data_IF_388404559154
#
_entry.id   IF_388404559154
#
_cell.length_a   1.000
_cell.length_b   1.000
_cell.length_c   1.000
_cell.angle_alpha   90.00
_cell.angle_beta   90.00
_cell.angle_gamma   90.00
#
_symmetry.space_group_name_H-M   'P 1'
#
loop_
_entity.id
_entity.type
_entity.pdbx_description
1 polymer ?
#
# COMPACT_ATOMS: atom_id res chain seq x y z
N UNK A 1 -9.77 6.62 5.52
CA UNK A 1 -9.71 5.58 5.86
C UNK A 1 -8.95 5.51 6.85
N UNK A 2 -9.81 5.13 7.99
CA UNK A 2 -8.57 5.24 9.76
C UNK A 2 -8.36 3.99 9.64
N UNK A 3 -6.79 3.92 10.05
CA UNK A 3 -6.13 3.43 9.81
C UNK A 3 -6.04 1.78 11.05
N UNK A 4 -7.81 1.56 10.90
CA UNK A 4 -8.17 0.80 12.06
C UNK A 4 -8.01 -1.07 11.16
N UNK A 5 -7.25 -2.14 11.97
CA UNK A 5 -7.17 -3.28 11.22
C UNK A 5 -7.62 -4.25 11.86
N UNK A 6 -9.41 -4.43 11.96
CA UNK A 6 -10.13 -5.42 12.51
C UNK A 6 -9.73 -6.54 13.08
N UNK A 7 -9.20 -7.61 11.46
CA UNK A 7 -8.32 -8.47 12.16
C UNK A 7 -7.27 -8.60 13.26
N UNK A 8 -6.58 -7.47 13.19
CA UNK A 8 -5.74 -6.94 14.10
C UNK A 8 -6.48 -7.19 15.79
N UNK A 9 -7.02 -6.39 15.74
CA UNK A 9 -7.82 -6.18 17.30
C UNK A 9 -8.65 -7.44 17.66
N UNK A 10 -9.32 -7.96 16.51
CA UNK A 10 -9.50 -9.23 17.01
C UNK A 10 -8.92 -10.42 17.58
N UNK A 11 -7.90 -10.39 16.53
CA UNK A 11 -6.43 -11.94 16.91
C UNK A 11 -5.72 -11.37 17.93
N UNK A 12 -5.59 -10.08 18.37
CA UNK A 12 -4.73 -9.25 19.38
C UNK A 12 -3.82 -10.50 20.13
N UNK A 13 -5.03 -11.36 21.21
CA UNK A 13 -4.36 -12.03 22.34
C UNK A 13 -4.17 -13.55 21.89
N UNK A 14 -3.82 -13.80 20.29
CA UNK A 14 -3.84 -15.06 19.89
C UNK A 14 -2.04 -15.21 19.43
N UNK A 15 -1.63 -16.22 18.84
CA UNK A 15 -0.39 -16.10 18.69
C UNK A 15 -0.70 -15.78 16.89
N UNK A 16 -1.83 -15.37 16.17
CA UNK A 16 -1.97 -14.98 15.27
C UNK A 16 -1.61 -13.92 14.68
N UNK A 17 -0.33 -13.96 13.81
CA UNK A 17 0.35 -12.75 13.26
C UNK A 17 -1.27 -11.74 11.62
N UNK A 18 -1.27 -10.97 11.83
CA UNK A 18 -1.77 -10.13 10.62
C UNK A 18 -1.39 -8.79 10.08
N UNK A 19 -1.23 -8.89 8.84
CA UNK A 19 -0.49 -8.44 8.33
C UNK A 19 -1.48 -7.84 7.29
N UNK A 20 -1.86 -5.94 7.09
CA UNK A 20 -2.41 -5.76 5.95
C UNK A 20 -1.52 -5.49 5.10
N UNK A 21 -2.12 -5.68 3.72
CA UNK A 21 -1.29 -5.37 2.52
C UNK A 21 -1.83 -4.73 1.35
N UNK A 22 -1.73 -3.38 1.34
CA UNK A 22 -2.22 -2.70 0.36
C UNK A 22 -1.55 -2.33 -1.05
N UNK A 23 -1.52 -3.31 -2.00
CA UNK A 23 -0.90 -3.32 -3.11
C UNK A 23 -1.32 -1.71 -4.16
N UNK A 24 -0.05 -0.96 -4.37
CA UNK A 24 -0.02 -0.31 -5.41
C UNK A 24 -0.89 -0.24 -6.75
N UNK A 25 -0.70 0.76 -7.53
CA UNK A 25 -1.32 0.41 -9.08
C UNK A 25 -0.45 -1.20 -9.05
N UNK A 26 -1.16 -2.23 -9.71
CA UNK A 26 -0.58 -3.49 -10.05
C UNK A 26 -0.68 -3.52 -11.64
N UNK A 27 -0.15 -3.85 -12.80
CA UNK A 27 -0.71 -4.44 -14.11
C UNK A 27 -1.11 -6.11 -14.08
N UNK A 28 -2.30 -6.14 -13.45
CA UNK A 28 -2.99 -7.27 -13.59
C UNK A 28 -4.22 -6.77 -14.28
N UNK A 29 -5.00 -8.20 -14.74
CA UNK A 29 -6.19 -8.00 -15.35
C UNK A 29 -6.94 -7.22 -15.43
N UNK A 30 -7.59 -7.25 -13.84
CA UNK A 30 -8.42 -5.56 -13.35
C UNK A 30 -8.42 -4.38 -13.53
N UNK A 31 -6.62 -4.18 -13.84
CA UNK A 31 -6.19 -3.17 -14.14
C UNK A 31 -5.53 -2.60 -15.46
N UNK A 32 -6.16 -3.72 -16.06
CA UNK A 32 -5.99 -3.44 -17.56
C UNK A 32 -6.55 -2.44 -18.36
N UNK A 33 -7.61 -1.96 -17.80
CA UNK A 33 -7.74 -0.45 -18.70
C UNK A 33 -7.41 0.67 -18.70
N UNK A 34 -6.21 0.41 -17.44
CA UNK A 34 -5.90 1.51 -17.12
C UNK A 34 -4.62 1.89 -17.86
N UNK A 35 -4.53 2.90 -18.50
CA UNK A 35 -3.16 2.90 -19.25
C UNK A 35 -1.76 3.47 -18.16
N UNK A 36 -0.82 1.99 -18.65
CA UNK A 36 0.24 1.68 -17.91
C UNK A 36 1.12 2.48 -17.79
N UNK A 37 0.81 3.64 -16.58
CA UNK A 37 1.89 4.47 -16.49
C UNK A 37 3.40 3.67 -15.64
N UNK A 38 4.42 4.73 -15.47
CA UNK A 38 5.24 4.75 -14.99
C UNK A 38 5.21 4.34 -13.42
N UNK A 39 3.84 4.32 -13.17
CA UNK A 39 3.55 4.31 -11.61
C UNK A 39 2.92 2.77 -11.40
N UNK A 40 3.18 1.85 -12.52
CA UNK A 40 1.98 0.56 -12.46
C UNK A 40 3.67 -0.20 -11.98
N UNK A 41 3.09 -1.23 -10.59
CA UNK A 41 4.42 -2.08 -10.18
C UNK A 41 3.72 -3.19 -10.78
N UNK A 42 4.29 -4.08 -11.23
CA UNK A 42 4.99 -5.71 -11.75
C UNK A 42 4.16 -6.55 -10.82
N UNK A 43 3.53 -7.68 -10.96
CA UNK A 43 2.70 -8.46 -10.40
C UNK A 43 4.23 -9.57 -9.40
N UNK A 44 5.61 -9.76 -10.31
CA UNK A 44 6.10 -10.25 -9.40
C UNK A 44 6.57 -9.51 -8.62
N UNK A 45 7.37 -8.23 -8.86
CA UNK A 45 7.47 -7.47 -7.74
C UNK A 45 6.98 -7.31 -6.24
N UNK A 46 6.16 -7.18 -6.81
CA UNK A 46 4.32 -7.23 -5.49
C UNK A 46 4.53 -8.77 -5.07
N UNK A 47 5.08 -9.47 -5.25
CA UNK A 47 4.92 -10.89 -5.10
C UNK A 47 6.26 -11.08 -4.34
N UNK A 48 7.44 -10.28 -4.36
CA UNK A 48 8.29 -11.01 -4.04
C UNK A 48 8.44 -9.78 -2.40
N UNK A 49 7.65 -8.77 -2.52
CA UNK A 49 7.87 -7.77 -1.81
C UNK A 49 6.76 -8.35 -0.50
N UNK A 50 5.27 -9.18 -0.88
CA UNK A 50 4.56 -9.80 0.14
C UNK A 50 5.62 -10.74 0.46
N UNK A 51 6.08 -11.72 0.18
CA UNK A 51 6.74 -12.67 0.67
C UNK A 51 7.97 -12.36 1.85
N UNK A 52 8.70 -11.08 1.23
CA UNK A 52 9.81 -10.25 2.39
C UNK A 52 9.34 -9.94 3.96
N UNK A 53 8.17 -9.62 3.34
CA UNK A 53 6.92 -9.00 4.54
C UNK A 53 6.44 -9.76 5.41
N UNK A 54 6.33 -11.11 4.86
CA UNK A 54 5.76 -12.09 5.69
C UNK A 54 6.98 -12.99 6.49
N UNK A 55 7.85 -12.96 5.67
CA UNK A 55 9.29 -13.46 6.14
C UNK A 55 9.93 -12.61 7.52
N UNK A 56 9.88 -11.04 7.06
CA UNK A 56 10.43 -9.84 8.03
C UNK A 56 9.81 -9.45 9.26
N UNK A 57 8.03 -10.17 9.10
CA UNK A 57 7.19 -9.53 10.29
C UNK A 57 6.98 -8.10 10.40
N UNK A 58 7.13 -7.56 9.55
CA UNK A 58 7.30 -6.09 9.53
C UNK A 58 5.56 -6.14 9.01
N UNK A 59 4.88 -4.94 9.04
CA UNK A 59 3.55 -4.27 8.78
C UNK A 59 3.30 -3.60 7.43
N UNK A 60 3.63 -4.39 6.69
CA UNK A 60 3.20 -4.03 4.87
C UNK A 60 2.74 -3.59 4.29
N UNK A 61 2.67 -2.41 4.80
CA UNK A 61 1.92 -1.48 4.50
C UNK A 61 1.58 -0.32 2.41
N UNK A 62 2.70 -0.62 2.22
CA UNK A 62 3.18 -0.63 0.87
C UNK A 62 3.93 -1.27 0.09
N UNK A 63 3.58 -2.10 -1.31
CA UNK A 63 3.93 -3.70 -1.95
C UNK A 63 4.86 -3.03 -2.67
N UNK A 64 6.15 -1.93 -2.69
CA UNK A 64 6.87 -0.81 -3.77
C UNK A 64 6.98 -0.37 -3.06
N UNK A 65 8.96 -0.07 -3.34
CA UNK A 65 9.67 0.48 -2.80
C UNK A 65 9.09 2.06 -3.63
N UNK A 66 8.37 1.92 -4.99
CA UNK A 66 8.32 3.48 -5.64
C UNK A 66 7.05 3.94 -4.92
N UNK A 67 6.14 2.66 -4.64
CA UNK A 67 4.86 3.70 -3.76
C UNK A 67 5.30 3.82 -2.21
N UNK A 68 5.90 3.70 -1.62
CA UNK A 68 7.04 4.13 -0.51
C UNK A 68 7.19 5.50 -0.52
N UNK A 69 7.72 5.41 -1.93
CA UNK A 69 8.78 6.90 -1.76
C UNK A 69 7.54 7.94 -2.08
N UNK A 70 6.56 7.48 -3.02
CA UNK A 70 5.54 8.23 -3.52
C UNK A 70 4.83 8.68 -2.11
N UNK A 71 4.44 7.88 -1.26
CA UNK A 71 3.86 8.30 -0.07
C UNK A 71 4.21 8.53 1.02
N UNK A 72 6.04 8.59 0.67
CA UNK A 72 6.47 10.07 1.54
C UNK A 72 6.39 11.36 1.42
N UNK A 73 6.66 11.30 -0.40
CA UNK A 73 5.80 12.58 -0.68
C UNK A 73 4.69 13.26 -0.70
N UNK A 74 3.65 12.56 -0.78
CA UNK A 74 2.06 12.38 -0.41
C UNK A 74 2.11 13.13 1.21
N UNK A 75 2.42 12.46 2.35
CA UNK A 75 2.77 12.61 3.37
C UNK A 75 4.01 14.01 3.81
N UNK A 76 4.81 14.37 2.93
CA UNK A 76 4.83 15.24 3.69
C UNK A 76 4.94 16.45 3.05
N UNK A 77 3.82 16.58 1.74
CA UNK A 77 3.10 17.69 1.17
C UNK A 77 1.69 18.31 2.47
N UNK A 78 1.97 18.96 2.72
CA UNK A 78 1.43 20.15 3.70
C UNK A 78 -0.20 19.74 3.53
N UNK A 79 -1.13 19.83 4.11
CA UNK A 79 -2.34 20.02 3.87
C UNK A 79 -3.28 20.82 3.39
N UNK A 80 -2.92 22.17 3.00
CA UNK A 80 -3.06 23.15 2.09
C UNK A 80 -2.58 22.58 0.52
N UNK A 81 -1.82 22.24 0.20
CA UNK A 81 -1.35 21.69 -0.90
C UNK A 81 -2.32 21.06 -1.50
N UNK A 82 -2.76 19.64 -0.69
CA UNK A 82 -3.64 18.66 -1.11
C UNK A 82 -5.17 18.92 -1.44
N UNK A 83 -5.29 19.86 -0.32
CA UNK A 83 -6.69 20.65 -0.73
C UNK A 83 -6.30 21.34 -2.11
N UNK A 84 -5.67 22.30 -2.53
CA UNK A 84 -5.95 22.96 -3.96
C UNK A 84 -5.79 22.21 -4.87
N UNK A 85 -5.47 20.48 -4.34
CA UNK A 85 -5.44 19.72 -6.20
C UNK A 85 -7.01 18.85 -6.07
N UNK A 86 -7.84 19.50 -5.20
CA UNK A 86 -9.13 18.72 -5.52
C UNK A 86 -9.53 17.35 -4.92
N UNK A 87 -8.35 16.65 -4.53
CA UNK A 87 -8.15 15.21 -4.53
C UNK A 87 -8.96 14.71 -3.15
N UNK A 88 -9.61 15.41 -2.44
CA UNK A 88 -10.80 15.17 -1.60
C UNK A 88 -12.00 16.20 -1.68
N UNK A 89 -12.88 15.74 -2.02
CA UNK A 89 -14.08 16.43 -1.98
C UNK A 89 -15.43 15.64 -1.00
#
# INVERSE_FOLDING_TARGET
MNGRMPARERFASTPIRTVAILPGMLGIKMTASIPKGALVSSPEAVAEDICRTLNSGRDGRYTSLLWLSIMMIINLLPWPILKRLNLYS
#
